data_IF_587487056012
#
_entry.id   IF_587487056012
#
_cell.length_a   1.000
_cell.length_b   1.000
_cell.length_c   1.000
_cell.angle_alpha   90.00
_cell.angle_beta   90.00
_cell.angle_gamma   90.00
#
_symmetry.space_group_name_H-M   'P 1'
#
loop_
_entity.id
_entity.type
_entity.pdbx_description
1 polymer ?
#
# COMPACT_ATOMS: atom_id res chain seq x y z
N UNK A 1 -22.18 -13.46 -14.30
CA UNK A 1 -21.45 -14.52 -13.51
C UNK A 1 -20.92 -15.48 -14.30
N UNK A 2 -19.63 -16.21 -14.03
CA UNK A 2 -18.57 -17.01 -14.83
C UNK A 2 -19.60 -18.32 -15.07
N UNK A 3 -19.24 -19.18 -16.11
CA UNK A 3 -19.72 -19.98 -16.17
C UNK A 3 -19.26 -20.97 -15.17
N UNK A 4 -18.26 -21.18 -15.35
CA UNK A 4 -17.18 -22.24 -14.36
C UNK A 4 -17.74 -22.26 -12.89
N UNK A 5 -17.89 -20.69 -12.69
CA UNK A 5 -18.34 -20.69 -11.27
C UNK A 5 -19.83 -20.93 -10.58
N UNK A 6 -20.47 -20.94 -11.99
CA UNK A 6 -21.74 -21.18 -11.95
C UNK A 6 -21.71 -22.92 -11.74
N UNK A 7 -21.31 -23.32 -12.61
CA UNK A 7 -21.05 -24.93 -12.34
C UNK A 7 -20.49 -25.85 -11.26
N UNK A 8 -19.38 -24.64 -10.96
CA UNK A 8 -18.82 -25.09 -9.43
C UNK A 8 -20.54 -24.96 -8.12
N UNK A 9 -20.77 -23.40 -8.25
CA UNK A 9 -21.74 -23.70 -7.13
C UNK A 9 -23.18 -24.93 -7.43
N UNK A 10 -23.21 -25.08 -8.34
CA UNK A 10 -24.39 -26.05 -8.78
C UNK A 10 -24.19 -27.67 -8.27
N UNK A 11 -22.87 -27.47 -8.39
CA UNK A 11 -22.55 -29.30 -7.98
C UNK A 11 -22.52 -29.13 -6.37
N UNK A 12 -22.50 -28.04 -5.78
CA UNK A 12 -22.25 -28.55 -4.07
C UNK A 12 -23.87 -28.69 -3.32
N UNK A 13 -23.47 -29.27 -2.53
CA UNK A 13 -25.25 -29.94 -1.81
C UNK A 13 -25.83 -28.23 -1.53
N UNK A 14 -27.22 -28.57 -1.24
CA UNK A 14 -27.97 -27.25 -1.23
C UNK A 14 -27.86 -26.24 -0.14
N UNK A 15 -27.14 -26.61 1.17
CA UNK A 15 -26.77 -26.04 2.18
C UNK A 15 -25.77 -24.78 1.79
N UNK A 16 -24.47 -25.72 1.02
CA UNK A 16 -23.37 -24.80 0.72
C UNK A 16 -23.33 -24.08 -0.18
N UNK A 17 -24.34 -24.73 -1.70
CA UNK A 17 -24.81 -24.08 -2.45
C UNK A 17 -25.29 -22.34 -2.22
N UNK A 18 -26.42 -22.60 -1.34
CA UNK A 18 -27.18 -21.15 -1.15
C UNK A 18 -25.90 -20.46 -0.36
N UNK A 19 -25.19 -21.13 0.57
CA UNK A 19 -23.81 -19.70 0.50
C UNK A 19 -23.18 -19.17 -0.62
N UNK A 20 -22.35 -20.03 -1.29
CA UNK A 20 -21.33 -19.49 -2.21
C UNK A 20 -22.32 -18.74 -3.45
N UNK A 21 -23.34 -18.84 -3.79
CA UNK A 21 -24.40 -18.17 -4.47
C UNK A 21 -24.24 -16.93 -4.03
N UNK A 22 -24.97 -16.89 -2.76
CA UNK A 22 -24.71 -15.80 -1.60
C UNK A 22 -23.73 -14.89 -2.12
N UNK A 23 -22.67 -15.92 -1.64
CA UNK A 23 -20.57 -14.68 -1.76
C UNK A 23 -20.99 -14.44 -2.87
N UNK A 24 -21.25 -15.65 -3.68
CA UNK A 24 -20.55 -14.38 -5.10
C UNK A 24 -21.43 -13.84 -5.83
N UNK A 25 -22.81 -13.51 -5.46
CA UNK A 25 -23.97 -12.17 -6.02
C UNK A 25 -23.08 -10.81 -5.32
N UNK A 26 -23.03 -11.28 -3.77
CA UNK A 26 -22.84 -10.06 -2.86
C UNK A 26 -20.66 -9.51 -3.65
N UNK A 27 -20.00 -10.23 -3.91
CA UNK A 27 -19.03 -9.88 -4.40
C UNK A 27 -18.96 -9.38 -6.01
N UNK A 28 -19.72 -10.32 -6.59
CA UNK A 28 -19.83 -9.27 -7.68
C UNK A 28 -20.51 -7.96 -8.12
N UNK A 29 -21.63 -8.11 -7.19
CA UNK A 29 -22.13 -6.45 -6.76
C UNK A 29 -20.98 -5.20 -6.48
N UNK A 30 -19.87 -6.03 -5.95
CA UNK A 30 -19.33 -5.14 -4.66
C UNK A 30 -17.65 -4.53 -5.87
N UNK A 31 -17.91 -5.89 -6.76
CA UNK A 31 -16.50 -5.72 -7.41
C UNK A 31 -16.75 -5.72 -8.81
N UNK A 32 -17.88 -5.26 -9.36
CA UNK A 32 -18.37 -5.60 -11.08
C UNK A 32 -17.33 -5.75 -12.21
N UNK A 33 -16.39 -5.28 -11.93
CA UNK A 33 -14.99 -5.43 -12.78
C UNK A 33 -13.74 -5.99 -12.33
N UNK A 34 -14.11 -6.84 -11.22
CA UNK A 34 -13.00 -7.76 -10.88
C UNK A 34 -13.22 -8.72 -11.72
N UNK A 35 -12.07 -9.83 -11.99
CA UNK A 35 -11.42 -10.84 -13.18
C UNK A 35 -12.20 -12.13 -12.14
N UNK A 36 -12.92 -12.79 -12.83
CA UNK A 36 -13.20 -13.84 -11.54
C UNK A 36 -13.10 -15.84 -12.67
N UNK A 37 -12.71 -16.08 -12.15
CA UNK A 37 -12.19 -17.70 -12.43
C UNK A 37 -11.90 -18.67 -11.12
N UNK A 38 -12.16 -19.98 -11.94
CA UNK A 38 -11.89 -21.19 -10.79
C UNK A 38 -10.30 -20.84 -10.95
N UNK A 39 -9.55 -21.02 -9.63
CA UNK A 39 -8.13 -20.59 -9.54
C UNK A 39 -7.80 -21.78 -8.14
N UNK A 40 -6.84 -22.68 -8.25
CA UNK A 40 -6.58 -23.98 -7.53
C UNK A 40 -8.12 -24.55 -7.21
N UNK A 41 -8.83 -24.71 -8.02
CA UNK A 41 -10.12 -25.74 -7.79
C UNK A 41 -11.21 -24.67 -7.00
N UNK A 42 -11.27 -23.44 -6.84
CA UNK A 42 -12.12 -23.01 -6.03
C UNK A 42 -12.36 -21.06 -6.96
N UNK A 43 -13.38 -20.74 -6.35
CA UNK A 43 -13.82 -19.48 -7.52
C UNK A 43 -12.92 -18.43 -6.48
N UNK A 44 -11.96 -17.87 -7.65
CA UNK A 44 -11.43 -16.45 -6.84
C UNK A 44 -11.90 -15.18 -7.66
N UNK A 45 -11.67 -14.40 -7.14
CA UNK A 45 -11.71 -12.82 -7.33
C UNK A 45 -10.40 -12.07 -7.77
N UNK A 46 -9.91 -11.39 -8.59
CA UNK A 46 -8.79 -10.53 -9.04
C UNK A 46 -9.01 -9.01 -9.22
N UNK A 47 -8.28 -8.23 -8.89
CA UNK A 47 -7.98 -7.06 -9.19
C UNK A 47 -6.45 -6.46 -10.03
N UNK A 48 -6.43 -6.24 -11.31
CA UNK A 48 -5.57 -5.92 -11.82
C UNK A 48 -4.29 -7.59 -11.68
N UNK A 49 -4.38 -8.37 -11.65
CA UNK A 49 -4.44 -10.01 -11.41
C UNK A 49 -3.67 -10.25 -9.98
N UNK A 50 -3.86 -9.38 -9.35
CA UNK A 50 -3.82 -9.52 -7.64
C UNK A 50 -5.43 -10.50 -6.89
N UNK A 51 -4.83 -11.83 -6.45
CA UNK A 51 -5.98 -12.38 -5.66
C UNK A 51 -6.73 -11.45 -4.31
N UNK A 52 -8.08 -11.19 -4.02
CA UNK A 52 -8.42 -10.78 -3.49
C UNK A 52 -9.35 -11.15 -2.73
N UNK A 53 -10.07 -11.89 -3.08
CA UNK A 53 -11.57 -12.94 -2.17
C UNK A 53 -11.88 -13.68 -3.14
N UNK A 54 -11.98 -14.85 -1.98
CA UNK A 54 -12.61 -16.01 -2.82
C UNK A 54 -13.64 -17.34 -1.59
N UNK A 55 -13.64 -17.70 -2.29
CA UNK A 55 -14.63 -18.66 -1.32
C UNK A 55 -14.37 -20.98 -1.86
N UNK A 56 -14.35 -21.61 -0.74
CA UNK A 56 -14.04 -22.82 -1.46
C UNK A 56 -15.04 -24.04 -0.19
N UNK A 57 -15.34 -25.04 -0.74
CA UNK A 57 -15.75 -25.80 0.13
C UNK A 57 -15.18 -26.42 1.25
N UNK A 58 -15.54 -26.93 2.54
CA UNK A 58 -14.69 -27.47 2.94
C UNK A 58 -15.59 -28.57 4.01
N UNK A 59 -14.83 -29.45 4.58
CA UNK A 59 -15.54 -30.69 5.00
C UNK A 59 -17.18 -30.29 5.31
N UNK A 60 -17.11 -29.42 6.30
CA UNK A 60 -18.51 -28.89 7.25
C UNK A 60 -18.85 -27.64 7.12
N UNK A 61 -18.26 -26.96 5.92
CA UNK A 61 -18.71 -25.45 5.94
C UNK A 61 -17.76 -24.98 4.67
N UNK A 62 -18.96 -23.61 4.16
CA UNK A 62 -18.21 -22.91 3.27
C UNK A 62 -17.13 -22.17 3.81
N UNK A 63 -15.72 -22.14 3.58
CA UNK A 63 -14.66 -21.01 3.55
C UNK A 63 -14.61 -19.40 3.00
N UNK A 64 -15.03 -18.41 3.28
CA UNK A 64 -14.40 -17.12 2.64
C UNK A 64 -12.99 -16.88 2.99
N UNK A 65 -12.47 -16.72 1.87
CA UNK A 65 -10.96 -16.34 2.34
C UNK A 65 -10.78 -14.95 1.61
N UNK A 66 -9.88 -13.86 2.16
CA UNK A 66 -9.58 -13.16 2.25
C UNK A 66 -7.69 -12.87 1.88
N UNK A 67 -7.01 -12.54 0.83
CA UNK A 67 -5.59 -12.55 0.61
C UNK A 67 -5.40 -11.69 1.61
N UNK A 68 -6.05 -10.60 1.82
CA UNK A 68 -5.24 -9.18 2.74
C UNK A 68 -5.46 -9.05 3.80
N UNK A 69 -6.88 -10.36 4.51
CA UNK A 69 -7.93 -9.91 5.74
C UNK A 69 -6.93 -9.67 6.71
N UNK A 70 -6.21 -9.99 6.87
CA UNK A 70 -5.42 -9.81 8.46
C UNK A 70 -5.22 -8.54 8.64
N UNK A 71 -4.91 -7.73 7.51
CA UNK A 71 -5.02 -6.12 7.21
C UNK A 71 -6.41 -5.15 7.95
N UNK A 72 -7.69 -5.72 7.36
CA UNK A 72 -8.63 -5.09 7.23
C UNK A 72 -9.16 -4.76 8.77
N UNK A 73 -8.32 -5.54 10.19
CA UNK A 73 -8.91 -4.61 11.79
C UNK A 73 -9.84 -5.42 12.00
N UNK A 74 -10.29 -6.39 11.48
CA UNK A 74 -11.67 -7.08 11.58
C UNK A 74 -11.37 -8.89 12.40
N UNK A 75 -12.23 -8.37 13.71
CA UNK A 75 -12.08 -9.21 15.10
C UNK A 75 -12.88 -10.95 14.28
N UNK A 76 -13.93 -10.29 13.83
CA UNK A 76 -14.75 -11.78 12.90
C UNK A 76 -13.93 -12.49 11.69
N UNK A 77 -12.98 -11.97 11.61
CA UNK A 77 -12.05 -12.38 10.26
C UNK A 77 -10.98 -13.46 11.04
N UNK A 78 -10.98 -14.97 10.83
CA UNK A 78 -9.59 -15.24 11.85
C UNK A 78 -8.54 -15.50 10.81
N UNK A 79 -7.30 -15.13 11.44
CA UNK A 79 -6.17 -15.25 10.75
C UNK A 79 -5.64 -16.42 10.15
N UNK A 80 -5.45 -16.78 8.38
CA UNK A 80 -4.79 -17.53 8.17
C UNK A 80 -3.52 -17.72 7.38
N UNK A 81 -2.40 -18.67 8.38
CA UNK A 81 -1.61 -18.69 7.96
C UNK A 81 -0.69 -17.69 8.20
N UNK A 82 0.68 -17.20 7.29
CA UNK A 82 1.95 -16.14 7.66
C UNK A 82 1.57 -15.00 6.97
N UNK A 83 0.75 -15.35 5.44
CA UNK A 83 0.57 -14.29 4.07
C UNK A 83 -0.22 -13.03 4.41
N UNK A 84 -0.51 -12.69 5.71
CA UNK A 84 -1.77 -11.83 5.78
C UNK A 84 -3.16 -12.18 5.30
N UNK A 85 -3.63 -13.59 5.07
CA UNK A 85 -4.94 -13.62 4.55
C UNK A 85 -5.71 -13.98 6.27
N UNK A 86 -6.74 -13.97 5.86
CA UNK A 86 -8.05 -14.12 6.74
C UNK A 86 -8.75 -14.77 6.38
N UNK A 87 -9.64 -15.29 7.25
CA UNK A 87 -11.01 -16.38 6.44
C UNK A 87 -12.22 -16.00 7.62
N UNK A 88 -13.38 -16.30 7.27
CA UNK A 88 -14.64 -16.71 7.73
C UNK A 88 -15.22 -18.05 7.41
N UNK A 89 -16.16 -18.31 8.11
CA UNK A 89 -16.24 -20.23 7.97
C UNK A 89 -18.13 -19.95 7.81
N UNK A 90 -18.77 -20.39 7.29
CA UNK A 90 -20.04 -20.50 7.01
C UNK A 90 -20.70 -22.00 7.03
N UNK A 91 -21.50 -22.64 7.96
CA UNK A 91 -22.14 -23.54 8.05
C UNK A 91 -23.41 -23.66 7.13
N UNK A 92 -24.02 -22.20 7.00
CA UNK A 92 -25.16 -22.15 6.83
C UNK A 92 -25.16 -20.68 6.39
N UNK A 93 -26.47 -20.66 5.56
CA UNK A 93 -26.68 -18.85 4.22
C UNK A 93 -27.20 -18.13 5.44
N UNK A 94 -27.68 -18.42 6.62
CA UNK A 94 -28.46 -17.32 7.68
C UNK A 94 -26.99 -17.13 8.60
N UNK A 95 -25.94 -17.53 8.58
CA UNK A 95 -24.79 -16.85 9.48
C UNK A 95 -23.84 -16.05 8.43
N UNK A 96 -24.08 -16.06 7.69
CA UNK A 96 -23.33 -14.74 6.22
C UNK A 96 -24.18 -13.31 6.91
N UNK A 97 -23.72 -12.52 7.76
CA UNK A 97 -23.72 -11.04 7.75
C UNK A 97 -23.56 -10.43 6.62
N UNK A 98 -24.73 -9.64 6.11
CA UNK A 98 -23.97 -9.68 4.67
C UNK A 98 -23.73 -8.02 4.95
N UNK A 99 -23.91 -7.43 5.59
CA UNK A 99 -23.77 -6.26 6.16
C UNK A 99 -21.89 -6.18 6.82
N UNK A 100 -21.46 -7.14 7.45
CA UNK A 100 -20.42 -7.49 7.29
C UNK A 100 -19.57 -7.53 6.04
N UNK A 101 -19.58 -8.82 5.50
CA UNK A 101 -19.42 -9.04 4.36
C UNK A 101 -18.89 -7.40 3.25
N UNK A 102 -20.08 -6.76 3.02
CA UNK A 102 -19.93 -6.04 2.08
C UNK A 102 -18.59 -4.82 2.79
N UNK A 103 -18.57 -4.57 4.36
CA UNK A 103 -17.55 -4.20 4.71
C UNK A 103 -16.19 -4.61 4.83
N UNK A 104 -16.03 -5.87 4.44
CA UNK A 104 -14.64 -6.61 4.58
C UNK A 104 -14.39 -6.32 2.72
N UNK A 105 -15.48 -6.83 1.87
CA UNK A 105 -15.22 -6.42 0.60
C UNK A 105 -14.47 -4.92 0.06
N UNK A 106 -15.51 -3.66 0.84
CA UNK A 106 -14.65 -2.90 0.77
C UNK A 106 -13.73 -2.77 1.20
N UNK A 107 -13.04 -2.94 2.00
CA UNK A 107 -11.56 -3.23 2.61
C UNK A 107 -10.37 -4.08 2.11
N UNK A 108 -11.15 -4.88 1.39
CA UNK A 108 -10.29 -5.78 0.27
C UNK A 108 -10.14 -5.37 -0.96
N UNK A 109 -11.18 -4.37 -1.19
CA UNK A 109 -10.17 -3.50 -2.47
C UNK A 109 -9.48 -2.52 -1.98
N UNK A 110 -9.45 -1.89 -0.47
CA UNK A 110 -8.06 -0.74 -0.80
C UNK A 110 -7.08 -1.37 0.55
N UNK A 111 -7.43 -2.54 0.59
CA UNK A 111 -6.20 -3.53 1.83
C UNK A 111 -5.86 -4.59 0.83
N UNK A 112 -4.49 -4.06 0.28
CA UNK A 112 -3.80 -5.01 -0.46
C UNK A 112 -2.95 -5.52 -0.13
N UNK A 113 -2.32 -6.33 -0.32
CA UNK A 113 -0.81 -6.89 -0.15
C UNK A 113 -0.58 -7.79 -1.76
N UNK A 114 0.41 -7.34 -2.25
CA UNK A 114 0.79 -8.09 -3.41
C UNK A 114 1.23 -9.54 -3.52
N UNK A 115 0.17 -9.91 -4.25
CA UNK A 115 0.12 -11.75 -3.91
C UNK A 115 0.88 -11.93 -5.51
N UNK A 116 0.30 -11.09 -6.36
CA UNK A 116 0.85 -11.54 -8.20
C UNK A 116 2.59 -11.41 -7.90
N UNK A 117 3.31 -11.07 -7.40
CA UNK A 117 4.72 -11.01 -7.43
C UNK A 117 5.44 -11.66 -6.05
N UNK A 118 4.56 -12.15 -4.85
CA UNK A 118 4.85 -12.93 -3.92
C UNK A 118 6.53 -14.16 -4.39
N UNK A 119 6.30 -14.71 -5.51
CA UNK A 119 6.92 -15.59 -5.32
C UNK A 119 8.32 -14.78 -6.17
N UNK A 120 8.07 -14.02 -7.07
CA UNK A 120 9.31 -13.21 -7.89
C UNK A 120 9.98 -12.53 -6.40
N UNK A 121 9.42 -12.52 -5.46
CA UNK A 121 9.61 -11.36 -4.31
C UNK A 121 10.45 -12.47 -3.40
N UNK A 122 10.51 -14.08 -3.55
CA UNK A 122 10.86 -15.17 -2.54
C UNK A 122 9.80 -14.99 -1.35
N UNK A 123 9.04 -14.73 -1.73
CA UNK A 123 8.25 -15.02 -0.29
C UNK A 123 7.89 -13.57 0.38
N UNK A 124 8.47 -12.50 0.02
CA UNK A 124 8.03 -11.23 0.64
C UNK A 124 7.06 -10.62 0.27
N UNK A 125 5.74 -10.08 0.88
CA UNK A 125 4.56 -9.40 0.60
C UNK A 125 4.85 -8.24 0.96
N UNK A 126 4.73 -7.04 -0.38
CA UNK A 126 4.49 -5.57 -0.29
C UNK A 126 3.24 -5.42 -0.20
N UNK A 127 2.72 -4.27 0.43
CA UNK A 127 1.64 -3.44 0.30
C UNK A 127 1.46 -2.75 -0.60
N UNK A 128 0.20 -2.73 -1.80
CA UNK A 128 -0.26 -2.14 -2.77
C UNK A 128 -0.63 -0.73 -1.86
N UNK A 129 -0.29 0.39 -2.90
CA UNK A 129 -0.89 1.61 -3.19
C UNK A 129 -2.27 1.63 -3.72
N UNK A 130 -3.21 1.09 -3.10
CA UNK A 130 -4.40 1.37 -4.26
C UNK A 130 -4.83 2.57 -4.35
N UNK A 131 -5.34 3.30 -5.38
CA UNK A 131 -5.50 4.37 -5.51
C UNK A 131 -7.04 4.59 -5.34
N UNK A 132 -7.51 5.35 -4.30
CA UNK A 132 -9.07 5.40 -3.48
C UNK A 132 -10.02 5.77 -5.10
N UNK A 133 -10.69 5.25 -5.38
CA UNK A 133 -11.50 5.47 -6.97
C UNK A 133 -13.12 6.39 -6.02
N UNK A 134 -13.45 7.60 -5.96
CA UNK A 134 -14.21 8.17 -5.17
C UNK A 134 -15.97 7.46 -5.67
N UNK A 135 -16.44 7.14 -4.54
CA UNK A 135 -17.79 6.75 -4.53
C UNK A 135 -19.10 8.55 -4.48
N UNK A 136 -19.73 8.11 -5.61
CA UNK A 136 -20.43 9.46 -6.06
C UNK A 136 -22.20 9.40 -4.86
N UNK A 137 -22.27 10.32 -4.31
CA UNK A 137 -23.47 10.85 -4.13
C UNK A 137 -23.15 12.21 -3.18
N UNK A 138 -23.84 13.22 -4.09
CA UNK A 138 -23.81 14.64 -3.56
C UNK A 138 -23.12 15.17 -3.69
N UNK A 139 -23.15 17.07 -4.52
CA UNK A 139 -21.98 17.65 -4.64
C UNK A 139 -22.32 18.70 -3.40
N UNK A 140 -20.84 19.46 -3.03
CA UNK A 140 -20.44 20.38 -3.70
C UNK A 140 -19.33 21.30 -3.93
N UNK A 141 -18.95 21.86 -4.54
CA UNK A 141 -18.18 22.70 -5.24
C UNK A 141 -16.32 22.00 -4.88
N UNK A 142 -15.44 22.38 -5.99
CA UNK A 142 -13.97 22.68 -6.11
C UNK A 142 -13.30 22.28 -5.25
N UNK A 143 -12.61 21.13 -5.77
CA UNK A 143 -10.77 21.12 -5.18
C UNK A 143 -10.47 20.25 -3.97
N UNK A 144 -10.85 19.52 -3.48
CA UNK A 144 -9.82 18.81 -2.67
C UNK A 144 -8.96 17.49 -3.28
N UNK A 145 -7.67 17.79 -3.55
CA UNK A 145 -6.82 16.22 -3.83
C UNK A 145 -6.97 15.58 -2.58
N UNK A 146 -6.78 14.36 -2.44
CA UNK A 146 -7.08 13.47 -1.85
C UNK A 146 -5.34 13.35 -1.46
N UNK A 147 -4.82 14.06 -0.17
CA UNK A 147 -3.18 13.78 0.14
C UNK A 147 -2.89 12.60 0.87
N UNK A 148 -2.06 12.14 0.20
CA UNK A 148 -1.41 10.40 0.54
C UNK A 148 -1.37 11.05 2.02
N UNK A 149 -1.58 9.84 2.76
CA UNK A 149 -1.03 10.17 4.13
C UNK A 149 0.46 10.77 4.96
N UNK A 150 1.18 10.27 3.62
CA UNK A 150 2.90 10.59 3.98
C UNK A 150 3.05 12.15 3.87
N UNK A 151 2.12 12.93 3.20
CA UNK A 151 1.91 14.44 2.67
C UNK A 151 1.92 14.82 4.44
N UNK A 152 0.70 14.73 5.29
CA UNK A 152 0.34 15.07 6.67
C UNK A 152 1.26 14.27 8.01
N UNK A 153 1.99 13.14 7.40
CA UNK A 153 2.84 12.80 8.58
C UNK A 153 4.39 13.88 9.04
N UNK A 154 4.59 13.80 10.18
CA UNK A 154 4.92 15.24 10.71
C UNK A 154 6.84 14.12 9.99
N UNK A 155 7.48 15.37 9.75
CA UNK A 155 9.01 14.67 9.64
C UNK A 155 10.24 14.29 11.07
N UNK A 156 9.33 15.19 11.83
CA UNK A 156 10.01 14.59 12.97
C UNK A 156 9.45 12.98 13.50
N UNK A 157 8.34 12.75 13.18
CA UNK A 157 8.18 11.47 13.63
C UNK A 157 8.96 10.43 12.09
N UNK A 158 9.40 10.81 11.54
CA UNK A 158 9.98 10.20 10.39
C UNK A 158 11.56 9.94 10.70
N UNK A 159 12.12 10.86 11.01
CA UNK A 159 13.96 11.60 10.85
C UNK A 159 14.06 10.61 11.90
N UNK A 160 13.82 10.02 13.38
CA UNK A 160 14.43 9.13 13.97
C UNK A 160 14.81 7.64 13.60
N UNK A 161 13.93 7.29 12.25
CA UNK A 161 14.06 6.38 11.29
C UNK A 161 14.83 6.39 10.39
N UNK A 162 15.59 7.52 9.53
CA UNK A 162 16.50 7.72 9.02
C UNK A 162 17.64 7.91 9.65
N UNK A 163 17.83 8.95 10.97
CA UNK A 163 19.31 8.60 11.35
C UNK A 163 19.77 7.05 12.34
N UNK A 164 18.33 6.17 12.48
CA UNK A 164 18.97 4.72 13.05
C UNK A 164 19.47 3.82 11.78
N UNK A 165 18.72 4.21 10.25
CA UNK A 165 18.57 3.78 9.36
C UNK A 165 20.67 3.68 8.80
N UNK A 166 20.67 5.13 9.22
CA UNK A 166 22.29 5.77 8.70
C UNK A 166 23.48 4.80 9.31
N UNK A 167 22.61 4.96 10.99
CA UNK A 167 23.74 4.49 12.48
C UNK A 167 24.30 3.14 12.33
N UNK A 168 23.25 2.58 11.72
CA UNK A 168 23.46 0.49 11.62
C UNK A 168 24.58 0.78 10.23
N UNK A 169 24.86 1.59 10.04
CA UNK A 169 25.84 1.54 8.71
C UNK A 169 26.88 2.48 8.80
N UNK A 170 27.13 2.56 10.17
CA UNK A 170 28.58 3.68 10.64
C UNK A 170 28.28 4.97 10.20
N UNK A 171 27.01 5.46 9.88
CA UNK A 171 27.27 6.84 9.46
C UNK A 171 26.58 7.91 10.53
N UNK A 172 26.48 9.15 10.32
CA UNK A 172 26.20 9.84 11.50
C UNK A 172 24.79 10.51 11.51
N UNK A 173 23.76 10.98 12.48
CA UNK A 173 23.38 12.21 12.35
C UNK A 173 23.32 13.85 11.63
N UNK A 174 25.04 13.87 11.42
CA UNK A 174 25.51 15.15 10.69
C UNK A 174 25.46 15.14 9.28
N UNK A 175 25.76 13.62 8.53
CA UNK A 175 25.34 13.21 7.34
C UNK A 175 24.18 13.16 7.13
N UNK A 176 23.08 12.34 7.78
CA UNK A 176 21.44 12.58 7.51
C UNK A 176 21.33 14.47 7.56
N UNK A 177 21.91 14.91 8.04
CA UNK A 177 21.03 16.87 8.45
C UNK A 177 21.87 17.04 7.21
N UNK A 178 22.75 16.85 6.67
CA UNK A 178 23.35 17.79 5.31
C UNK A 178 22.79 17.09 4.29
N UNK A 179 22.23 15.39 4.14
CA UNK A 179 21.94 15.54 3.08
C UNK A 179 19.85 16.19 3.11
N UNK A 180 19.55 16.23 4.05
CA UNK A 180 18.41 17.01 4.18
C UNK A 180 18.58 18.29 3.59
N UNK A 181 19.77 19.05 3.92
CA UNK A 181 19.80 20.41 3.93
C UNK A 181 20.53 20.88 2.78
N UNK A 182 20.91 19.82 2.01
CA UNK A 182 21.43 19.74 1.02
C UNK A 182 20.51 19.39 -0.38
N UNK A 183 19.30 18.93 0.01
CA UNK A 183 18.30 19.17 -1.20
C UNK A 183 17.36 19.89 -0.70
N UNK A 184 16.76 20.56 0.40
CA UNK A 184 15.52 21.58 0.89
C UNK A 184 16.50 23.05 0.98
N UNK A 185 17.69 23.50 1.47
CA UNK A 185 18.01 24.61 1.42
C UNK A 185 18.16 24.80 2.93
N UNK A 186 17.52 24.40 3.93
CA UNK A 186 17.11 24.55 4.82
C UNK A 186 18.64 24.89 5.60
N UNK A 187 19.03 26.29 6.43
CA UNK A 187 19.71 25.85 7.58
C UNK A 187 19.69 24.66 8.65
N UNK A 188 20.98 24.55 9.35
CA UNK A 188 20.18 23.79 10.55
C UNK A 188 19.33 23.88 11.76
N UNK A 189 19.40 25.39 11.46
CA UNK A 189 18.31 25.95 13.02
C UNK A 189 17.17 25.76 12.12
N UNK A 190 17.31 25.96 11.00
CA UNK A 190 15.62 25.79 10.18
C UNK A 190 14.92 24.66 10.20
N UNK A 191 16.16 23.91 9.96
CA UNK A 191 15.26 22.37 10.07
C UNK A 191 15.17 21.50 11.68
N UNK A 192 15.88 22.39 12.57
CA UNK A 192 15.63 21.82 13.91
C UNK A 192 14.61 22.38 14.26
N UNK A 193 14.17 23.63 13.82
CA UNK A 193 12.93 24.26 14.10
C UNK A 193 11.47 24.00 13.52
N UNK A 194 11.68 23.16 12.20
CA UNK A 194 10.52 22.54 11.59
C UNK A 194 10.68 21.09 12.27
N UNK A 195 11.72 20.17 12.71
CA UNK A 195 11.69 18.82 13.96
C UNK A 195 10.73 19.46 14.94
N UNK A 196 11.12 20.68 15.87
CA UNK A 196 10.19 20.83 16.90
C UNK A 196 9.16 21.13 16.69
N UNK A 197 8.50 21.83 15.29
CA UNK A 197 7.35 22.26 15.38
C UNK A 197 6.42 20.94 14.53
N UNK A 198 6.97 19.61 14.69
CA UNK A 198 6.21 18.96 14.20
C UNK A 198 5.37 18.88 12.67
N UNK A 199 6.73 19.54 11.73
CA UNK A 199 5.98 19.90 10.42
C UNK A 199 5.61 19.03 9.63
N UNK A 200 4.59 18.95 8.61
CA UNK A 200 4.43 17.70 8.03
C UNK A 200 5.19 17.68 6.85
N UNK A 201 5.23 16.70 6.02
CA UNK A 201 6.10 16.65 5.07
C UNK A 201 5.47 17.71 3.91
N UNK A 202 4.58 17.90 3.43
CA UNK A 202 3.94 18.57 2.23
C UNK A 202 4.17 20.15 2.43
N UNK A 203 4.21 20.23 3.88
CA UNK A 203 4.51 21.86 4.46
C UNK A 203 6.20 22.14 4.66
N UNK A 204 6.67 20.88 5.07
CA UNK A 204 7.99 20.83 4.78
C UNK A 204 8.61 21.16 3.58
N UNK A 205 8.47 20.66 2.24
CA UNK A 205 8.95 20.62 1.15
C UNK A 205 8.13 21.86 0.43
N UNK A 206 7.30 22.46 0.98
CA UNK A 206 6.74 23.92 0.38
C UNK A 206 7.56 25.06 0.87
N UNK A 207 7.66 25.45 2.14
CA UNK A 207 8.43 25.78 2.46
C UNK A 207 10.43 26.06 3.03
N UNK A 208 10.59 25.02 1.94
CA UNK A 208 11.75 24.52 1.81
C UNK A 208 12.58 25.74 1.04
N UNK A 209 13.76 27.04 1.75
CA UNK A 209 14.59 27.91 1.43
C UNK A 209 14.51 28.20 -0.20
N UNK A 210 15.25 26.89 -0.63
CA UNK A 210 15.69 26.39 -2.01
C UNK A 210 15.59 24.77 -2.14
N UNK A 211 14.69 24.63 -2.88
CA UNK A 211 14.75 23.25 -3.42
C UNK A 211 16.30 23.22 -3.80
N UNK A 212 17.15 21.79 -3.84
CA UNK A 212 18.56 21.92 -4.72
C UNK A 212 18.18 21.48 -6.04
N UNK A 213 18.96 21.83 -7.19
CA UNK A 213 18.20 21.92 -8.79
C UNK A 213 18.78 20.42 -9.04
N UNK A 214 20.23 20.43 -8.40
CA UNK A 214 20.65 18.95 -8.79
C UNK A 214 20.10 17.43 -7.91
N UNK A 215 19.17 17.87 -7.14
CA UNK A 215 17.89 16.80 -6.79
C UNK A 215 17.52 16.30 -8.16
N UNK A 216 17.56 16.46 -9.48
CA UNK A 216 16.97 16.47 -10.64
C UNK A 216 17.82 15.04 -11.24
N UNK A 217 19.10 14.97 -10.69
CA UNK A 217 20.34 14.06 -10.62
C UNK A 217 19.97 12.70 -10.46
N UNK A 218 19.00 12.73 -9.10
CA UNK A 218 18.84 11.35 -8.07
C UNK A 218 18.22 10.50 -9.07
N UNK A 219 18.38 9.94 -9.44
CA UNK A 219 17.95 8.48 -10.57
C UNK A 219 17.71 7.33 -9.58
N UNK A 220 16.85 6.33 -10.27
CA UNK A 220 16.92 4.91 -10.26
C UNK A 220 15.50 4.68 -9.09
N UNK A 221 15.53 3.26 -8.67
CA UNK A 221 14.35 2.87 -7.94
C UNK A 221 14.83 3.24 -6.41
N UNK A 222 13.63 3.66 -5.45
CA UNK A 222 13.49 3.46 -4.27
C UNK A 222 11.89 3.44 -3.86
N UNK A 223 12.30 2.64 -2.73
CA UNK A 223 10.52 1.99 -2.45
C UNK A 223 9.78 1.31 -3.66
N UNK A 224 10.31 0.66 -4.34
CA UNK A 224 9.94 -0.32 -5.55
C UNK A 224 9.31 0.85 -6.84
N UNK A 225 9.51 1.87 -6.66
CA UNK A 225 9.21 3.41 -7.43
C UNK A 225 10.17 3.49 -8.15
N UNK A 226 10.38 4.01 -9.65
CA UNK A 226 11.63 4.82 -10.11
C UNK A 226 10.90 6.40 -9.97
N UNK A 227 11.94 7.07 -9.26
CA UNK A 227 11.62 8.17 -9.05
C UNK A 227 11.74 9.57 -9.77
N UNK A 228 12.57 9.16 -11.18
CA UNK A 228 12.33 10.15 -12.45
C UNK A 228 10.59 10.10 -12.87
N UNK A 229 10.02 8.42 -12.93
CA UNK A 229 8.63 8.62 -13.55
C UNK A 229 7.54 9.11 -12.52
N UNK A 230 7.71 9.75 -11.16
CA UNK A 230 6.99 9.90 -10.06
C UNK A 230 6.06 11.39 -10.69
N UNK A 231 5.23 11.23 -11.53
CA UNK A 231 3.86 13.19 -11.36
C UNK A 231 4.03 13.82 -10.62
N UNK A 232 3.44 13.42 -9.09
CA UNK A 232 3.39 14.15 -8.36
C UNK A 232 4.63 15.02 -7.67
N UNK A 233 4.75 16.37 -7.56
CA UNK A 233 5.94 17.06 -7.00
C UNK A 233 6.41 16.43 -5.48
N UNK A 234 5.54 16.60 -4.42
CA UNK A 234 5.90 16.39 -3.43
C UNK A 234 6.45 14.70 -3.20
N UNK A 235 5.56 13.61 -3.73
CA UNK A 235 5.96 12.41 -3.43
C UNK A 235 7.39 11.87 -4.21
N UNK A 236 7.25 13.03 -5.60
CA UNK A 236 8.99 13.12 -6.15
C UNK A 236 9.75 13.62 -4.88
N UNK A 237 9.61 14.55 -4.34
CA UNK A 237 10.31 15.25 -3.25
C UNK A 237 10.67 14.36 -2.19
N UNK A 238 9.79 13.82 -1.59
CA UNK A 238 9.88 12.69 -0.46
C UNK A 238 10.53 11.43 -0.87
N UNK A 239 10.64 10.73 -2.17
CA UNK A 239 11.52 9.75 -2.93
C UNK A 239 13.17 10.30 -3.28
N UNK A 240 13.16 11.62 -3.44
CA UNK A 240 14.45 11.64 -3.31
C UNK A 240 15.12 12.20 -1.89
N UNK A 241 14.61 12.18 -1.22
CA UNK A 241 14.84 12.28 -0.07
C UNK A 241 15.39 10.70 0.75
N UNK A 242 14.59 9.61 0.37
CA UNK A 242 14.12 8.49 0.87
C UNK A 242 15.88 7.94 0.21
N UNK A 243 15.58 8.58 -1.13
CA UNK A 243 16.86 8.04 -2.25
C UNK A 243 18.25 8.06 -1.61
N UNK A 244 18.34 9.16 -1.29
CA UNK A 244 19.46 9.69 -0.64
C UNK A 244 19.96 9.09 0.60
N UNK A 245 19.38 9.26 1.57
CA UNK A 245 19.29 8.15 2.92
C UNK A 245 19.25 6.82 2.65
N UNK A 246 19.23 5.96 1.52
CA UNK A 246 19.23 4.82 1.31
C UNK A 246 20.83 4.73 0.51
N UNK A 247 21.10 5.40 0.01
CA UNK A 247 22.52 6.01 -0.46
C UNK A 247 23.59 5.79 0.58
N UNK A 248 23.06 6.67 1.70
CA UNK A 248 23.85 7.01 2.72
C UNK A 248 23.71 5.96 3.71
N UNK A 249 22.74 4.89 3.90
CA UNK A 249 23.27 3.68 4.52
C UNK A 249 23.22 2.57 3.50
N UNK A 250 23.61 2.57 2.38
CA UNK A 250 24.55 1.35 1.50
C UNK A 250 25.74 2.34 1.38
N UNK A 251 26.38 3.27 2.52
CA UNK A 251 27.90 3.05 2.57
C UNK A 251 28.67 4.36 1.52
N UNK A 252 27.41 4.23 0.58
CA UNK A 252 27.80 5.64 -0.74
C UNK A 252 29.04 6.25 0.02
N UNK A 253 29.70 7.61 -0.42
CA UNK A 253 30.32 8.72 0.25
C UNK A 253 29.49 9.69 -0.24
N UNK A 254 29.31 10.42 0.61
CA UNK A 254 28.50 11.94 0.68
C UNK A 254 28.94 12.38 -0.31
N UNK A 255 30.17 12.93 -1.12
CA UNK A 255 30.22 13.51 -2.13
C UNK A 255 29.71 13.08 -3.37
N UNK A 256 29.23 11.36 -3.84
CA UNK A 256 29.04 10.93 -4.38
C UNK A 256 27.01 10.69 -4.77
N UNK A 257 26.92 10.79 -2.92
CA UNK A 257 25.06 11.39 -2.77
C UNK A 257 24.82 12.64 -3.05
N UNK A 258 25.45 13.64 -2.62
CA UNK A 258 25.37 14.91 -3.02
C UNK A 258 25.60 15.39 -4.10
N UNK A 259 24.50 15.44 -5.58
CA UNK A 259 25.12 15.08 -6.79
C UNK A 259 25.81 16.69 -6.94
N UNK A 260 26.53 16.24 -8.17
CA UNK A 260 27.41 17.40 -8.78
C UNK A 260 27.03 17.73 -10.21
N UNK A 261 26.39 19.19 -11.07
CA UNK A 261 26.35 19.11 -12.13
C UNK A 261 27.85 18.77 -12.39
N UNK A 262 28.12 18.13 -13.94
CA UNK A 262 29.48 17.95 -14.47
C UNK A 262 30.16 18.89 -14.32
N UNK A 263 30.91 19.84 -14.07
CA UNK A 263 31.88 20.83 -14.54
C UNK A 263 31.80 20.73 -15.83
N UNK A 264 31.40 21.74 -16.55
CA UNK A 264 31.88 22.37 -18.18
C UNK A 264 32.92 22.72 -17.84
#
# INVERSE_FOLDING_TARGET
>A
MNPEIKAYNSSLEPTDKAICELLAREIIKQMPKAEHKIWHAHPVWFLDGNPIVGYSKLKNCVRLLFWSGQSFGEDSLQAEGKFKAAEARFSSKAQVDVKALKRWLTLAKEIQWDYKNIVKRKGKLERLVVPQKESSSEAPSKAEKTKHRIYTMSVAGVYPHYIAKAEKKGRTKAEVDEVIRWLTGYTQKQFEAALKNKTDFETFFAKAPRMNPDRALVKGVICGVRVEDIQEPTMREIRYLDKLIDELAKGKALEKILRKPAST
#
